data_IF_634783935043
#
_entry.id   IF_634783935043
#
_cell.length_a   1.000
_cell.length_b   1.000
_cell.length_c   1.000
_cell.angle_alpha   90.00
_cell.angle_beta   90.00
_cell.angle_gamma   90.00
#
_symmetry.space_group_name_H-M   'P 1'
#
loop_
_entity.id
_entity.type
_entity.pdbx_description
1 polymer ?
#
# COMPACT_ATOMS: atom_id res chain seq x y z
N UNK A 1 -36.04 -3.77 3.49
CA UNK A 1 -35.92 -2.67 2.24
C UNK A 1 -34.55 -3.36 1.72
N UNK A 2 -33.57 -3.24 1.22
CA UNK A 2 -32.21 -3.45 0.58
C UNK A 2 -31.74 -1.95 0.52
N UNK A 3 -30.48 -1.54 1.38
CA UNK A 3 -30.07 0.03 1.37
C UNK A 3 -29.42 0.06 0.43
N UNK A 4 -29.23 1.39 0.15
CA UNK A 4 -28.31 1.78 -0.94
C UNK A 4 -26.55 1.08 -0.72
N UNK A 5 -26.41 0.54 -1.93
CA UNK A 5 -25.11 -0.46 -1.86
C UNK A 5 -23.97 0.52 -1.89
N UNK A 6 -22.88 0.29 -1.32
CA UNK A 6 -21.54 0.86 -1.60
C UNK A 6 -21.25 1.51 -2.71
N UNK A 7 -21.56 0.65 -3.88
CA UNK A 7 -21.63 1.00 -5.30
C UNK A 7 -22.24 2.37 -6.17
N UNK A 8 -23.49 1.93 -5.49
CA UNK A 8 -24.48 3.05 -5.79
C UNK A 8 -24.32 4.22 -5.18
N UNK A 9 -23.87 4.43 -3.96
CA UNK A 9 -23.21 5.48 -2.86
C UNK A 9 -22.42 6.18 -3.33
N UNK A 10 -20.99 5.72 -4.01
CA UNK A 10 -20.49 6.39 -4.51
C UNK A 10 -20.61 6.73 -6.23
N UNK A 11 -21.48 5.78 -6.88
CA UNK A 11 -21.53 6.76 -8.28
C UNK A 11 -22.78 7.72 -8.11
N UNK A 12 -23.75 7.57 -7.20
CA UNK A 12 -24.29 9.16 -7.04
C UNK A 12 -24.00 10.31 -6.51
N UNK A 13 -22.48 9.98 -5.35
CA UNK A 13 -22.14 10.95 -4.87
C UNK A 13 -21.21 11.87 -6.22
N UNK A 14 -20.30 11.08 -7.35
CA UNK A 14 -19.77 11.90 -8.15
C UNK A 14 -21.08 12.01 -9.17
N UNK A 15 -22.03 11.66 -9.22
CA UNK A 15 -22.37 12.74 -10.05
C UNK A 15 -23.56 13.54 -9.89
N UNK A 16 -23.16 13.56 -8.40
CA UNK A 16 -24.02 15.26 -7.82
C UNK A 16 -25.51 14.52 -7.27
N UNK A 17 -25.52 13.48 -6.97
CA UNK A 17 -26.81 12.60 -6.54
C UNK A 17 -27.21 12.64 -5.22
N UNK A 18 -28.21 13.18 -4.48
CA UNK A 18 -28.68 12.14 -3.29
C UNK A 18 -27.92 11.06 -2.92
N UNK A 19 -27.57 11.24 -1.14
CA UNK A 19 -26.90 9.71 -0.96
C UNK A 19 -27.56 9.28 0.63
N UNK A 20 -27.34 8.38 0.66
CA UNK A 20 -28.10 8.02 2.35
C UNK A 20 -27.43 8.70 3.27
N UNK A 21 -25.54 8.43 3.31
CA UNK A 21 -24.94 8.74 3.38
C UNK A 21 -23.08 9.27 2.55
N UNK A 22 -22.86 9.99 3.59
CA UNK A 22 -21.01 10.30 2.37
C UNK A 22 -20.95 9.23 2.57
N UNK A 23 -20.10 8.44 1.29
CA UNK A 23 -19.46 7.59 0.92
C UNK A 23 -17.45 7.69 1.86
N UNK A 24 -17.56 6.77 2.43
CA UNK A 24 -15.69 6.61 2.92
C UNK A 24 -14.69 6.04 2.15
N UNK A 25 -13.87 6.65 2.21
CA UNK A 25 -12.36 5.88 1.82
C UNK A 25 -11.45 6.09 2.79
N UNK A 26 -10.98 4.38 2.92
CA UNK A 26 -9.42 4.44 3.49
C UNK A 26 -8.97 3.45 3.00
N UNK A 27 -7.97 3.83 1.97
CA UNK A 27 -6.70 2.94 1.64
C UNK A 27 -7.62 2.26 -0.11
N UNK A 28 -8.71 3.19 -0.84
CA UNK A 28 -8.77 2.60 -1.96
C UNK A 28 -7.75 2.96 -3.16
N UNK A 29 -6.85 3.96 -2.47
CA UNK A 29 -5.63 4.80 -3.24
C UNK A 29 -4.76 4.71 -2.18
N UNK A 30 -2.93 4.30 -2.46
CA UNK A 30 -1.58 4.67 -1.06
C UNK A 30 -2.05 5.96 -1.03
N UNK A 31 -2.14 7.42 -1.09
CA UNK A 31 -2.53 8.22 -0.79
C UNK A 31 -3.72 8.90 0.40
N UNK A 32 -5.20 8.03 0.09
CA UNK A 32 -5.90 7.59 1.27
C UNK A 32 -6.05 6.35 1.91
N UNK A 33 -4.74 5.56 1.99
CA UNK A 33 -4.19 4.35 3.03
C UNK A 33 -3.93 4.95 4.39
N UNK A 34 -3.47 4.44 5.05
CA UNK A 34 -3.03 4.25 6.37
C UNK A 34 -1.41 3.89 6.49
N UNK A 35 -0.64 4.40 7.21
CA UNK A 35 0.96 4.11 7.77
C UNK A 35 0.52 2.58 8.48
N UNK A 36 1.48 1.79 8.16
CA UNK A 36 1.32 0.45 8.96
C UNK A 36 1.48 0.67 10.61
N UNK A 37 2.10 1.46 11.10
CA UNK A 37 2.37 1.41 12.17
C UNK A 37 1.09 2.24 12.94
N UNK A 38 0.33 3.10 12.09
CA UNK A 38 -1.05 3.69 12.71
C UNK A 38 -1.97 2.11 12.69
N UNK A 39 -1.64 1.66 11.78
CA UNK A 39 -2.86 0.59 11.31
C UNK A 39 -3.05 -0.54 12.05
N UNK A 40 -1.31 -0.70 12.84
CA UNK A 40 -1.45 -1.75 13.71
C UNK A 40 -1.75 -1.49 15.02
N UNK A 41 -2.13 0.13 15.40
CA UNK A 41 -2.80 0.49 16.49
C UNK A 41 -4.48 0.75 16.57
N UNK A 42 -4.59 0.98 15.38
CA UNK A 42 -5.92 0.76 14.78
C UNK A 42 -6.41 -0.85 15.23
N UNK A 43 -6.03 -1.68 14.36
CA UNK A 43 -6.05 -3.01 14.89
C UNK A 43 -6.45 -3.45 16.22
N UNK A 44 -5.02 -3.09 16.82
CA UNK A 44 -5.14 -3.62 18.42
C UNK A 44 -6.01 -3.20 18.88
N UNK A 45 -6.93 -1.96 19.19
CA UNK A 45 -7.93 -0.89 19.13
C UNK A 45 -9.21 -2.00 19.30
N UNK A 46 -9.49 -2.58 17.55
CA UNK A 46 -10.29 -3.36 17.53
C UNK A 46 -10.00 -4.46 17.76
N UNK A 47 -9.10 -5.21 18.75
CA UNK A 47 -9.17 -6.87 19.24
C UNK A 47 -8.08 -7.91 17.98
N UNK A 48 -8.26 -7.45 16.89
CA UNK A 48 -7.20 -7.97 15.43
C UNK A 48 -5.57 -8.14 16.00
N UNK A 49 -5.62 -8.87 15.97
CA UNK A 49 -3.66 -9.68 15.96
C UNK A 49 -3.22 -10.30 14.69
N UNK A 50 -3.60 -9.96 13.33
CA UNK A 50 -3.29 -10.51 12.39
C UNK A 50 -1.91 -9.91 11.84
N UNK A 51 -0.96 -10.67 11.07
CA UNK A 51 -0.02 -9.34 10.40
C UNK A 51 -0.31 -8.42 9.23
N UNK A 52 0.21 -7.30 9.63
CA UNK A 52 -0.27 -6.59 8.64
C UNK A 52 0.33 -6.43 7.56
N UNK A 53 -0.27 -6.78 6.24
CA UNK A 53 0.50 -6.52 4.66
C UNK A 53 0.34 -5.45 4.42
N UNK A 54 2.21 -5.07 3.89
CA UNK A 54 2.15 -3.69 3.56
C UNK A 54 2.29 -3.53 2.15
N UNK A 55 1.12 -2.35 2.15
CA UNK A 55 0.83 -2.21 0.12
C UNK A 55 2.17 -1.73 -0.18
N UNK A 56 2.25 -0.40 0.45
CA UNK A 56 3.48 0.47 -0.49
C UNK A 56 4.62 0.39 0.72
N UNK A 57 5.56 0.08 0.43
CA UNK A 57 7.36 -0.31 1.40
C UNK A 57 8.13 0.87 1.47
N UNK A 58 7.73 1.59 0.41
CA UNK A 58 8.58 3.05 0.40
C UNK A 58 7.77 3.72 0.97
N UNK A 59 6.39 3.75 1.28
CA UNK A 59 5.72 4.79 2.69
C UNK A 59 5.25 4.07 3.56
N UNK A 60 5.50 2.46 3.83
CA UNK A 60 4.96 1.94 4.70
C UNK A 60 3.56 2.27 4.89
N UNK A 61 2.62 1.78 3.93
CA UNK A 61 1.26 1.91 4.02
C UNK A 61 0.55 0.78 4.18
N UNK A 62 -0.22 0.43 4.85
CA UNK A 62 -1.03 -0.75 5.18
C UNK A 62 -1.97 -1.66 3.83
N UNK A 63 -1.89 -2.09 3.52
CA UNK A 63 -3.56 -2.95 3.18
C UNK A 63 -4.59 -3.10 4.26
N UNK A 64 -5.18 -2.50 4.01
CA UNK A 64 -6.74 -2.45 5.14
C UNK A 64 -7.36 -3.42 4.60
N UNK A 65 -7.51 -4.52 5.97
CA UNK A 65 -8.01 -6.12 5.87
C UNK A 65 -9.60 -6.01 5.53
N UNK A 66 -10.29 -6.69 5.12
CA UNK A 66 -11.45 -7.08 4.85
C UNK A 66 -12.69 -6.73 5.78
N UNK A 67 -12.54 -7.38 7.08
CA UNK A 67 -13.09 -7.00 8.35
C UNK A 67 -13.30 -5.72 8.63
N UNK A 68 -11.51 -4.75 8.79
CA UNK A 68 -11.70 -3.80 9.55
C UNK A 68 -12.34 -2.63 8.08
N UNK A 69 -12.96 -3.06 6.98
CA UNK A 69 -13.32 -2.00 5.72
C UNK A 69 -14.42 -2.39 6.10
N UNK A 70 -15.16 -3.21 6.76
CA UNK A 70 -16.28 -4.15 6.90
C UNK A 70 -16.76 -3.14 8.05
N UNK A 71 -16.00 -3.31 9.43
CA UNK A 71 -16.21 -2.87 10.53
C UNK A 71 -16.62 -1.19 10.21
N UNK A 72 -15.94 -0.62 9.18
CA UNK A 72 -16.23 1.13 8.92
C UNK A 72 -17.10 1.41 7.95
N UNK A 73 -17.44 0.95 7.26
CA UNK A 73 -18.56 0.85 6.47
C UNK A 73 -17.71 1.33 5.09
N UNK A 74 -16.21 1.02 4.88
CA UNK A 74 -15.56 1.47 3.21
C UNK A 74 -16.38 1.15 2.37
N UNK A 75 -16.17 1.97 1.38
CA UNK A 75 -17.79 1.97 0.20
C UNK A 75 -16.48 1.56 -1.10
N UNK A 76 -14.97 1.68 -0.88
CA UNK A 76 -14.40 2.01 -1.86
C UNK A 76 -13.16 0.41 -1.37
N UNK A 77 -12.48 -0.17 -2.67
CA UNK A 77 -11.68 -0.94 -2.46
C UNK A 77 -10.28 -0.59 -3.61
N UNK A 78 -9.21 -0.72 -2.94
CA UNK A 78 -7.97 -0.47 -3.94
C UNK A 78 -8.17 -1.50 -5.55
N UNK A 79 -7.45 -0.82 -6.60
CA UNK A 79 -7.62 -1.79 -7.40
C UNK A 79 -6.16 -1.10 -8.50
N UNK A 80 -4.77 -1.32 -8.02
CA UNK A 80 -4.06 -0.93 -8.42
C UNK A 80 -3.10 -1.35 -8.88
N UNK A 81 -2.67 -0.97 -10.45
CA UNK A 81 -1.73 -1.89 -11.35
C UNK A 81 0.07 -2.27 -10.56
N UNK A 82 0.82 -1.48 -9.79
CA UNK A 82 1.44 -1.54 -9.41
C UNK A 82 1.30 -2.70 -8.00
N UNK A 83 0.43 -2.86 -7.69
CA UNK A 83 0.22 -4.13 -6.88
C UNK A 83 -0.38 -5.00 -7.00
N UNK A 84 -1.40 -4.98 -7.91
CA UNK A 84 -2.16 -6.05 -8.37
C UNK A 84 -1.08 -7.41 -8.40
N UNK A 85 -0.27 -7.19 -9.19
CA UNK A 85 1.04 -8.42 -9.77
C UNK A 85 1.52 -9.36 -8.01
N UNK A 86 1.05 -8.36 -7.05
CA UNK A 86 1.40 -8.95 -5.38
C UNK A 86 0.04 -9.66 -4.56
N UNK A 87 -0.89 -8.82 -5.11
CA UNK A 87 -2.42 -9.12 -4.38
C UNK A 87 -2.88 -10.71 -4.71
N UNK A 88 -2.34 -10.71 -6.46
CA UNK A 88 -2.85 -12.22 -6.63
C UNK A 88 -1.99 -13.56 -6.31
N UNK A 89 -1.17 -12.85 -5.59
CA UNK A 89 -0.22 -14.05 -4.93
C UNK A 89 -0.71 -15.17 -3.58
N UNK A 90 -0.26 -15.96 -3.67
CA UNK A 90 -0.58 -16.71 -2.46
C UNK A 90 0.36 -16.22 -1.31
N UNK A 91 -0.81 -16.15 -0.03
CA UNK A 91 -0.49 -15.24 1.04
C UNK A 91 1.16 -16.16 1.74
N UNK A 92 1.36 -16.96 1.43
CA UNK A 92 2.77 -17.69 1.76
C UNK A 92 4.42 -17.03 0.93
N UNK A 93 3.65 -16.29 -0.33
CA UNK A 93 4.88 -15.45 -0.61
C UNK A 93 5.22 -14.30 0.17
N UNK A 94 4.07 -13.77 0.51
CA UNK A 94 4.47 -13.11 1.31
C UNK A 94 5.86 -13.04 2.65
N UNK A 95 6.99 -11.59 2.62
CA UNK A 95 8.04 -12.25 2.91
C UNK A 95 7.72 -11.25 4.54
N UNK A 96 7.80 -12.00 5.47
CA UNK A 96 7.47 -12.14 7.32
C UNK A 96 8.85 -10.98 7.83
N UNK A 97 7.98 -9.99 8.03
CA UNK A 97 9.12 -8.87 8.76
C UNK A 97 9.11 -8.86 10.07
N UNK A 98 9.63 -8.55 11.08
CA UNK A 98 9.59 -7.63 12.25
C UNK A 98 9.77 -6.00 12.19
N UNK A 99 9.06 -5.49 12.40
CA UNK A 99 8.97 -3.72 12.35
C UNK A 99 9.84 -3.66 13.38
N UNK A 100 10.07 -2.05 13.39
CA UNK A 100 11.08 -1.19 14.34
C UNK A 100 10.25 -1.59 16.01
N UNK A 101 8.66 -1.30 16.02
CA UNK A 101 8.28 -1.27 17.67
C UNK A 101 7.79 -3.08 17.18
N UNK A 102 8.48 -3.76 17.40
CA UNK A 102 7.94 -5.35 17.74
C UNK A 102 6.60 -6.16 16.46
N UNK A 103 6.10 -5.14 16.48
CA UNK A 103 4.81 -5.46 15.14
C UNK A 103 5.31 -6.23 14.14
N UNK A 104 4.70 -7.14 13.90
CA UNK A 104 4.48 -8.34 12.68
C UNK A 104 3.98 -7.81 11.24
N UNK A 105 5.11 -7.79 10.26
CA UNK A 105 4.61 -7.18 9.30
C UNK A 105 4.61 -8.26 8.18
N UNK A 106 3.93 -7.87 6.80
CA UNK A 106 4.42 -8.74 5.32
C UNK A 106 4.76 -8.04 4.41
N UNK A 107 6.15 -8.42 3.90
CA UNK A 107 6.40 -7.13 2.80
C UNK A 107 6.23 -8.31 1.76
N UNK A 108 5.44 -7.41 0.39
CA UNK A 108 5.28 -7.85 -1.06
C UNK A 108 6.70 -8.23 -1.65
N UNK A 109 6.46 -9.86 -2.46
CA UNK A 109 7.45 -10.60 -2.69
C UNK A 109 8.54 -10.04 -3.32
N UNK A 110 9.69 -10.26 -3.28
CA UNK A 110 10.86 -9.09 -3.81
C UNK A 110 11.27 -8.12 -3.38
N UNK A 111 10.25 -7.51 -2.20
CA UNK A 111 10.92 -6.26 -1.22
C UNK A 111 12.16 -6.90 -0.59
N UNK A 112 13.50 -6.07 -0.62
CA UNK A 112 14.70 -6.06 0.11
C UNK A 112 14.89 -5.34 0.63
N UNK A 113 14.62 -5.55 2.08
CA UNK A 113 15.61 -4.46 3.28
C UNK A 113 16.38 -5.15 3.57
N UNK A 114 17.76 -3.58 4.12
CA UNK A 114 19.15 -4.18 4.67
C UNK A 114 18.45 -2.79 5.80
N UNK A 115 20.47 -3.36 6.43
CA UNK A 115 20.28 -2.15 7.87
C UNK A 115 21.97 -1.57 7.92
N UNK A 116 21.66 -0.40 7.83
CA UNK A 116 23.34 -0.12 7.98
C UNK A 116 24.24 0.20 9.17
N UNK A 117 25.41 0.45 9.35
CA UNK A 117 26.06 0.65 10.97
C UNK A 117 25.02 1.38 11.81
N UNK A 118 24.19 2.55 11.29
CA UNK A 118 23.69 3.21 12.14
C UNK A 118 22.46 2.46 12.76
N UNK A 119 22.17 1.62 11.96
CA UNK A 119 21.02 0.81 12.43
C UNK A 119 19.52 1.32 11.36
N UNK A 120 19.48 2.17 10.40
CA UNK A 120 18.82 2.35 10.15
C UNK A 120 18.22 1.20 8.86
N UNK A 121 16.97 1.54 8.48
CA UNK A 121 16.33 0.42 6.89
C UNK A 121 16.56 1.18 5.84
N UNK A 122 17.49 0.37 4.97
CA UNK A 122 17.26 0.68 3.39
C UNK A 122 16.96 0.07 2.54
N UNK A 123 15.92 -0.12 1.43
CA UNK A 123 15.21 -0.16 0.78
C UNK A 123 16.59 -0.60 -0.22
N UNK A 124 16.59 -1.62 -0.36
CA UNK A 124 17.84 -3.10 -1.94
C UNK A 124 17.33 -3.04 -3.05
N UNK A 125 18.08 -2.89 -3.93
CA UNK A 125 17.63 -3.22 -5.53
C UNK A 125 17.22 -5.29 -4.90
N UNK A 126 17.05 -5.10 -6.38
CA UNK A 126 16.84 -6.61 -6.68
C UNK A 126 18.07 -7.79 -6.61
N UNK A 127 19.12 -6.87 -6.96
CA UNK A 127 20.92 -7.51 -6.76
C UNK A 127 21.19 -7.03 -5.30
N UNK A 128 20.69 -6.87 -4.19
CA UNK A 128 20.96 -6.50 -2.80
C UNK A 128 22.18 -5.10 -2.45
N UNK A 129 21.91 -4.22 -3.64
CA UNK A 129 22.37 -3.18 -3.21
C UNK A 129 21.91 -2.21 -2.46
N UNK A 130 22.27 -1.48 -1.52
CA UNK A 130 21.30 0.03 -1.50
C UNK A 130 21.30 0.73 -2.30
N UNK A 131 19.98 1.38 -2.05
CA UNK A 131 19.45 2.24 -2.98
C UNK A 131 19.57 3.63 -2.55
N UNK A 132 18.99 4.85 -2.55
CA UNK A 132 18.99 6.12 -1.92
C UNK A 132 17.34 6.51 -0.42
N UNK A 133 17.50 5.23 -0.69
CA UNK A 133 15.84 5.11 0.35
C UNK A 133 16.16 4.66 1.84
N UNK A 134 16.04 5.28 3.04
CA UNK A 134 16.44 5.32 3.83
C UNK A 134 15.35 5.28 5.20
N UNK A 135 15.42 4.59 5.72
CA UNK A 135 14.27 4.69 6.99
C UNK A 135 15.19 4.84 8.22
N UNK A 136 14.89 6.03 9.42
CA UNK A 136 15.76 6.02 10.93
C UNK A 136 14.79 5.24 11.91
N UNK A 137 15.53 4.70 12.50
CA UNK A 137 14.78 4.01 13.61
C UNK A 137 13.90 4.84 14.22
N UNK A 138 12.45 4.09 14.45
CA UNK A 138 11.37 4.61 15.01
C UNK A 138 10.81 5.22 13.79
N UNK A 139 11.02 5.33 12.15
CA UNK A 139 10.77 6.42 11.23
C UNK A 139 9.51 5.44 10.98
N UNK A 140 8.79 6.43 9.99
CA UNK A 140 7.09 6.03 10.08
C UNK A 140 7.37 5.44 8.12
N UNK A 141 8.03 6.46 7.26
CA UNK A 141 8.90 5.61 5.91
C UNK A 141 9.90 5.78 5.61
N UNK A 142 10.21 5.25 4.15
CA UNK A 142 11.73 5.55 3.33
C UNK A 142 11.56 6.92 2.63
N UNK A 143 12.56 7.97 3.15
CA UNK A 143 12.89 9.10 2.55
C UNK A 143 14.04 9.03 1.75
N UNK A 144 13.82 9.49 0.64
CA UNK A 144 15.42 9.76 -0.85
C UNK A 144 16.00 10.61 -0.41
N UNK A 145 17.22 9.78 0.19
CA UNK A 145 18.46 10.79 0.35
C UNK A 145 18.77 11.52 -0.68
N UNK A 146 18.56 11.02 -2.06
CA UNK A 146 19.38 12.11 -3.43
C UNK A 146 18.97 13.15 -3.53
N UNK A 147 17.78 13.68 -2.92
CA UNK A 147 16.86 14.49 -3.31
C UNK A 147 18.53 16.00 -2.46
N UNK A 148 18.33 15.65 -1.47
CA UNK A 148 19.54 16.87 -0.71
C UNK A 148 20.83 16.65 -0.98
N UNK A 149 21.10 16.05 -1.78
CA UNK A 149 22.61 16.54 -2.19
C UNK A 149 23.27 17.71 -2.74
N UNK A 150 24.19 18.48 -2.17
CA UNK A 150 24.23 19.61 -2.53
C UNK A 150 25.43 19.69 -3.95
N UNK A 151 24.70 20.47 -4.95
CA UNK A 151 24.60 20.68 -6.13
C UNK A 151 24.01 19.91 -7.11
N UNK A 152 23.25 19.05 -6.11
CA UNK A 152 22.35 18.46 -7.32
C UNK A 152 21.58 19.54 -8.28
N UNK A 153 21.06 19.18 -9.19
CA UNK A 153 20.24 19.58 -10.53
C UNK A 153 19.20 18.91 -10.94
N UNK A 154 18.36 19.34 -11.62
CA UNK A 154 17.11 18.21 -11.96
C UNK A 154 17.77 18.56 -13.81
N UNK A 155 17.71 17.20 -14.21
CA UNK A 155 17.86 17.17 -15.37
C UNK A 155 16.19 16.64 -16.15
N UNK A 156 15.57 17.47 -16.73
CA UNK A 156 14.29 16.99 -17.50
C UNK A 156 14.39 16.54 -18.61
N UNK A 157 15.63 16.43 -19.43
CA UNK A 157 15.71 15.60 -20.11
C UNK A 157 16.49 14.12 -19.71
N UNK A 158 16.81 13.99 -18.66
CA UNK A 158 17.09 12.78 -18.45
C UNK A 158 15.53 11.71 -17.92
N UNK A 159 14.51 12.69 -17.65
CA UNK A 159 13.39 12.04 -16.98
C UNK A 159 12.84 11.03 -18.07
N UNK A 160 12.60 9.85 -17.75
CA UNK A 160 12.30 8.45 -18.59
C UNK A 160 11.59 7.74 -17.58
N UNK A 161 10.12 8.43 -17.75
CA UNK A 161 8.55 7.85 -17.36
C UNK A 161 8.26 5.90 -17.56
N UNK A 162 7.43 5.69 -16.56
CA UNK A 162 7.36 4.62 -17.41
C UNK A 162 5.76 4.79 -18.13
N UNK A 163 6.03 4.70 -19.27
CA UNK A 163 4.95 4.66 -20.29
C UNK A 163 3.71 3.51 -20.41
N UNK A 164 3.91 3.03 -20.41
CA UNK A 164 2.94 1.74 -19.94
C UNK A 164 3.04 0.72 -18.93
N UNK A 165 2.44 -0.50 -19.27
CA UNK A 165 2.11 -1.20 -18.14
C UNK A 165 2.45 -2.82 -19.33
N UNK A 166 3.30 -3.67 -18.21
CA UNK A 166 3.20 -5.21 -19.41
C UNK A 166 2.15 -6.17 -19.32
N UNK A 167 2.14 -6.85 -20.03
CA UNK A 167 0.82 -8.08 -20.10
C UNK A 167 0.60 -8.73 -18.92
N UNK A 168 1.85 -9.05 -17.96
CA UNK A 168 1.50 -9.50 -16.94
C UNK A 168 1.02 -9.31 -15.61
N UNK A 169 0.83 -7.40 -16.06
CA UNK A 169 0.34 -6.36 -14.93
C UNK A 169 -0.64 -6.24 -15.26
N UNK A 170 -1.43 -6.35 -16.64
CA UNK A 170 -2.41 -6.26 -16.80
C UNK A 170 -3.69 -7.47 -16.34
N UNK A 171 -3.03 -8.48 -17.27
CA UNK A 171 -3.32 -10.32 -16.79
C UNK A 171 -3.68 -9.89 -14.86
N UNK A 172 -2.91 -9.48 -14.09
CA UNK A 172 -2.32 -9.54 -12.88
C UNK A 172 -3.83 -8.61 -12.48
N UNK A 173 -4.17 -7.21 -12.86
CA UNK A 173 -5.32 -6.43 -12.70
C UNK A 173 -6.34 -6.63 -12.87
N UNK A 174 -6.56 -7.67 -14.35
CA UNK A 174 -8.01 -8.48 -14.28
C UNK A 174 -8.57 -9.47 -13.44
N UNK A 175 -7.56 -10.31 -13.36
CA UNK A 175 -7.80 -11.29 -11.78
C UNK A 175 -8.21 -10.44 -11.19
N UNK A 176 -7.21 -9.32 -10.71
CA UNK A 176 -7.88 -8.68 -9.00
C UNK A 176 -9.19 -7.97 -9.40
N UNK A 177 -9.30 -7.17 -10.35
CA UNK A 177 -10.56 -6.54 -10.95
C UNK A 177 -11.69 -7.56 -10.36
N UNK A 178 -11.79 -8.89 -11.01
CA UNK A 178 -12.78 -9.88 -11.13
C UNK A 178 -12.91 -10.32 -9.58
N UNK A 179 -11.93 -10.18 -9.34
CA UNK A 179 -12.44 -10.90 -7.75
C UNK A 179 -12.68 -10.12 -6.95
N UNK A 180 -12.43 -8.83 -6.96
CA UNK A 180 -13.11 -7.62 -6.50
C UNK A 180 -14.97 -7.25 -6.84
N UNK A 181 -15.00 -7.64 -7.68
CA UNK A 181 -15.95 -7.96 -8.35
C UNK A 181 -17.17 -8.65 -8.19
N UNK A 182 -16.59 -9.51 -7.96
CA UNK A 182 -17.53 -11.27 -7.51
C UNK A 182 -17.84 -11.47 -5.97
N UNK A 183 -16.56 -10.87 -5.01
CA UNK A 183 -16.63 -11.39 -3.71
C UNK A 183 -16.78 -10.00 -3.20
#
# INVERSE_FOLDING_TARGET
MAGMTSRERVLRTVNFQDTDRVPIDLGAMKASGIGVKAYNRVKARLGAHTKTRIWDPKFMIASVEEEVMRRFHLDVVPLDVSSAVHDVRPASEWIPRTLYDGAEGLLPPGTNIGTDAEGYWMLLDQNRNPTSFRMPREGYYFDDISFNEPGATIDPAAFRPITGFTDKQLVALQARGKFLHDN
#
